data_IF_541364158036
#
_entry.id   IF_541364158036
#
_cell.length_a   1.000
_cell.length_b   1.000
_cell.length_c   1.000
_cell.angle_alpha   90.00
_cell.angle_beta   90.00
_cell.angle_gamma   90.00
#
_symmetry.space_group_name_H-M   'P 1'
#
loop_
_entity.id
_entity.type
_entity.pdbx_description
1 polymer ?
#
# COMPACT_ATOMS: atom_id res chain seq x y z
N UNK A 1 -47.28 -16.62 -2.98
CA UNK A 1 -47.83 -15.68 -2.06
C UNK A 1 -45.67 -15.18 -1.95
N UNK A 2 -45.49 -14.07 -3.01
CA UNK A 2 -44.18 -13.85 -3.38
C UNK A 2 -43.88 -12.94 -1.70
N UNK A 3 -43.08 -13.34 -0.70
CA UNK A 3 -42.52 -12.26 -0.21
C UNK A 3 -41.64 -11.32 -0.05
N UNK A 4 -41.67 -10.35 -0.87
CA UNK A 4 -40.38 -8.95 -0.82
C UNK A 4 -39.17 -8.89 -0.32
N UNK A 5 -38.29 -9.76 -0.22
CA UNK A 5 -37.12 -9.15 0.68
C UNK A 5 -36.97 -7.58 1.07
N UNK A 6 -37.63 -7.03 2.09
CA UNK A 6 -37.42 -5.61 2.31
C UNK A 6 -35.88 -5.13 1.68
N UNK A 7 -35.41 -4.32 1.69
CA UNK A 7 -34.59 -3.04 1.45
C UNK A 7 -33.56 -3.47 2.47
N UNK A 8 -33.79 -3.34 3.81
CA UNK A 8 -33.24 -3.50 4.99
C UNK A 8 -32.07 -5.01 5.35
N UNK A 9 -33.15 -6.02 4.51
CA UNK A 9 -32.74 -7.46 4.31
C UNK A 9 -31.63 -7.87 3.70
N UNK A 10 -31.92 -6.86 2.52
CA UNK A 10 -30.85 -7.02 1.35
C UNK A 10 -29.90 -6.56 1.53
N UNK A 11 -29.84 -5.17 2.33
CA UNK A 11 -28.44 -4.31 2.85
C UNK A 11 -27.58 -5.17 4.09
N UNK A 12 -28.47 -5.51 5.10
CA UNK A 12 -27.56 -6.44 5.93
C UNK A 12 -27.16 -7.79 5.49
N UNK A 13 -27.51 -8.12 3.97
CA UNK A 13 -26.99 -9.59 3.42
C UNK A 13 -25.52 -9.31 3.00
N UNK A 14 -25.64 -7.69 2.42
CA UNK A 14 -24.66 -7.29 1.81
C UNK A 14 -23.36 -6.69 2.57
N UNK A 15 -23.78 -6.67 3.89
CA UNK A 15 -22.41 -6.29 5.09
C UNK A 15 -22.11 -4.97 5.50
N UNK A 16 -23.52 -4.36 4.73
CA UNK A 16 -24.04 -2.76 5.07
C UNK A 16 -24.27 -2.32 6.30
N UNK A 17 -24.47 -3.49 7.62
CA UNK A 17 -25.04 -2.39 8.46
C UNK A 17 -24.00 -2.84 9.42
N UNK A 18 -23.65 -1.65 9.96
CA UNK A 18 -22.51 -2.02 11.19
C UNK A 18 -23.42 -2.35 12.24
N UNK A 19 -22.22 -2.90 13.10
CA UNK A 19 -23.16 -3.55 14.62
C UNK A 19 -23.63 -4.73 14.91
N UNK A 20 -23.22 -5.67 15.16
CA UNK A 20 -22.91 -7.00 16.09
C UNK A 20 -21.91 -7.78 16.58
N UNK A 21 -21.11 -7.17 17.50
CA UNK A 21 -20.67 -8.03 18.63
C UNK A 21 -20.93 -8.85 19.62
N UNK A 22 -20.81 -9.95 19.57
CA UNK A 22 -20.47 -11.04 20.79
C UNK A 22 -20.73 -12.45 20.65
N UNK A 23 -19.77 -12.74 21.05
CA UNK A 23 -19.46 -14.76 21.64
C UNK A 23 -19.22 -15.79 20.79
N UNK A 24 -18.02 -16.31 20.40
CA UNK A 24 -17.81 -17.33 21.34
C UNK A 24 -16.13 -17.70 21.24
N UNK A 25 -15.49 -18.00 21.92
CA UNK A 25 -13.92 -18.35 22.17
C UNK A 25 -14.33 -20.11 21.48
N UNK A 26 -13.96 -20.90 20.63
CA UNK A 26 -13.00 -22.33 20.64
C UNK A 26 -12.11 -22.22 19.92
N UNK A 27 -11.27 -22.96 20.73
CA UNK A 27 -9.42 -23.15 20.24
C UNK A 27 -9.69 -23.85 18.32
N UNK A 28 -8.51 -23.51 18.07
CA UNK A 28 -7.49 -23.45 17.26
C UNK A 28 -7.18 -24.40 16.78
N UNK A 29 -7.43 -25.38 15.90
CA UNK A 29 -6.35 -26.72 14.86
C UNK A 29 -5.78 -25.71 14.03
N UNK A 30 -4.32 -26.10 13.77
CA UNK A 30 -3.52 -25.30 12.43
C UNK A 30 -4.02 -26.61 11.52
N UNK A 31 -4.68 -26.07 10.70
CA UNK A 31 -4.73 -27.11 8.75
C UNK A 31 -4.03 -26.90 8.44
N UNK A 32 -3.23 -27.89 7.91
CA UNK A 32 -2.08 -27.65 6.95
C UNK A 32 -2.33 -27.38 5.01
N UNK A 33 -1.93 -25.93 4.97
CA UNK A 33 -2.26 -25.51 2.87
C UNK A 33 -2.55 -27.15 2.36
N UNK A 34 -3.30 -27.24 1.81
CA UNK A 34 -3.58 -28.33 0.72
C UNK A 34 -3.28 -27.98 -0.11
N UNK A 35 -2.09 -28.71 -0.86
CA UNK A 35 -1.56 -28.22 -2.03
C UNK A 35 -2.59 -28.45 -3.24
N UNK A 36 -2.61 -26.79 -3.66
CA UNK A 36 -3.13 -26.65 -5.37
C UNK A 36 -2.15 -27.26 -6.43
N UNK A 37 -2.76 -27.61 -7.56
CA UNK A 37 -2.16 -27.90 -8.24
C UNK A 37 -1.28 -27.10 -9.01
N UNK A 38 0.19 -27.15 -9.72
CA UNK A 38 1.41 -26.47 -10.11
C UNK A 38 1.35 -25.63 -10.81
N UNK A 39 0.59 -24.31 -10.91
CA UNK A 39 0.79 -23.16 -12.11
C UNK A 39 1.27 -22.38 -11.10
N UNK A 40 2.13 -21.67 -11.99
CA UNK A 40 2.78 -20.60 -10.82
C UNK A 40 1.96 -19.80 -9.95
N UNK A 41 2.22 -19.33 -9.10
CA UNK A 41 2.29 -18.46 -8.25
C UNK A 41 1.40 -16.94 -8.87
N UNK A 42 0.32 -16.37 -8.37
CA UNK A 42 -0.23 -15.16 -9.04
C UNK A 42 0.64 -13.96 -8.45
N UNK A 43 1.44 -13.31 -9.17
CA UNK A 43 1.99 -12.27 -9.29
C UNK A 43 1.52 -10.66 -8.04
N UNK A 44 1.91 -10.95 -7.06
CA UNK A 44 1.12 -9.70 -6.03
C UNK A 44 2.15 -8.40 -5.84
N UNK A 45 1.06 -7.30 -5.64
CA UNK A 45 1.97 -5.95 -5.26
C UNK A 45 1.42 -5.42 -4.46
N UNK A 46 2.68 -4.88 -3.22
CA UNK A 46 2.28 -3.99 -2.37
C UNK A 46 2.81 -2.78 -2.20
N UNK A 47 2.43 -1.57 -2.37
CA UNK A 47 2.70 -0.21 -2.40
C UNK A 47 2.66 0.04 -0.92
N UNK A 48 4.22 0.15 -0.12
CA UNK A 48 4.09 0.77 1.13
C UNK A 48 4.96 2.52 1.54
N UNK A 49 3.74 3.04 2.09
CA UNK A 49 4.43 4.40 2.30
C UNK A 49 4.79 4.32 3.73
N UNK A 50 6.64 5.25 3.19
CA UNK A 50 7.25 5.33 4.24
C UNK A 50 7.79 7.03 4.72
N UNK A 51 7.37 7.43 6.01
CA UNK A 51 7.19 8.76 6.23
C UNK A 51 8.29 10.05 6.35
N UNK A 52 7.99 10.67 6.72
CA UNK A 52 8.85 12.06 7.59
C UNK A 52 10.77 11.77 6.69
N UNK A 53 10.52 10.84 5.36
CA UNK A 53 11.39 11.45 4.20
C UNK A 53 13.13 10.10 5.17
N UNK A 54 14.21 10.98 5.59
CA UNK A 54 15.78 9.38 5.47
C UNK A 54 16.36 10.47 6.16
N UNK A 55 17.07 9.77 7.13
CA UNK A 55 18.12 9.89 8.16
C UNK A 55 19.08 9.57 7.12
N UNK A 56 20.01 10.42 6.08
CA UNK A 56 20.43 10.16 4.59
C UNK A 56 21.69 8.91 5.33
N UNK A 57 22.66 9.98 5.78
CA UNK A 57 23.88 8.82 6.18
C UNK A 57 23.51 7.73 7.29
N UNK A 58 22.67 7.34 7.53
CA UNK A 58 22.02 6.15 7.89
C UNK A 58 21.35 5.22 7.46
N UNK A 59 21.09 5.94 6.23
CA UNK A 59 20.30 4.55 5.70
C UNK A 59 20.87 4.19 4.00
N UNK A 60 22.12 4.72 3.85
CA UNK A 60 22.66 4.50 2.87
C UNK A 60 23.65 2.93 3.24
N UNK A 61 23.39 2.02 2.73
CA UNK A 61 24.44 1.25 2.84
C UNK A 61 25.89 1.01 2.93
N UNK A 62 26.86 0.40 3.69
CA UNK A 62 28.04 0.75 3.81
C UNK A 62 28.77 -0.57 3.13
N UNK A 63 29.94 -0.40 3.06
CA UNK A 63 31.04 -1.76 2.61
C UNK A 63 30.17 -2.55 1.12
N UNK A 64 29.75 -1.86 0.38
CA UNK A 64 29.09 -3.04 -0.85
C UNK A 64 27.74 -3.02 -0.40
N UNK A 65 26.93 -3.89 0.72
CA UNK A 65 26.02 -3.98 0.84
C UNK A 65 25.37 -4.05 2.34
N UNK A 66 26.22 -3.61 3.48
CA UNK A 66 25.96 -3.97 4.36
C UNK A 66 24.92 -2.61 5.15
N UNK A 67 24.27 -3.03 5.77
CA UNK A 67 22.49 -2.51 5.94
C UNK A 67 22.51 -2.85 7.43
N UNK A 68 22.96 -3.31 7.89
CA UNK A 68 22.97 -3.75 9.88
C UNK A 68 23.94 -3.35 10.34
N UNK A 69 24.93 -2.11 10.04
CA UNK A 69 25.99 -1.36 10.65
C UNK A 69 24.89 -0.50 11.93
N UNK A 70 26.12 -0.29 13.05
CA UNK A 70 25.54 0.50 14.10
C UNK A 70 24.47 1.78 13.50
N UNK A 71 23.18 1.79 14.09
CA UNK A 71 22.77 3.33 13.67
C UNK A 71 22.33 2.96 12.19
N UNK A 72 22.26 2.06 11.43
CA UNK A 72 21.75 1.70 10.48
C UNK A 72 20.32 1.47 9.95
N UNK A 73 19.15 2.76 9.54
CA UNK A 73 17.72 2.43 9.89
C UNK A 73 17.07 1.16 8.94
N UNK A 74 17.85 0.97 8.04
CA UNK A 74 17.62 -0.58 7.93
C UNK A 74 18.13 -1.89 7.80
N UNK A 75 18.60 -1.67 9.50
CA UNK A 75 19.00 -2.97 10.31
C UNK A 75 17.91 -3.80 10.40
N UNK A 76 16.77 -3.67 11.03
CA UNK A 76 15.32 -4.32 11.01
C UNK A 76 15.38 -5.56 9.79
N UNK A 77 15.61 -5.01 8.19
CA UNK A 77 15.55 -5.97 6.94
C UNK A 77 16.80 -6.98 6.99
N UNK A 78 17.91 -6.46 7.86
CA UNK A 78 18.38 -7.99 8.14
C UNK A 78 18.49 -8.79 9.15
N UNK A 79 17.87 -8.32 10.41
CA UNK A 79 17.80 -8.99 11.58
C UNK A 79 17.02 -10.19 11.75
N UNK A 80 17.46 -11.35 11.51
CA UNK A 80 17.36 -12.62 11.37
C UNK A 80 16.50 -13.12 12.55
N UNK A 81 17.47 -12.66 13.42
CA UNK A 81 16.87 -13.60 15.12
C UNK A 81 15.55 -12.71 15.64
N UNK A 82 15.44 -11.64 15.23
CA UNK A 82 14.19 -10.73 15.48
C UNK A 82 12.84 -11.68 14.43
N UNK A 83 12.78 -11.54 13.17
CA UNK A 83 12.35 -11.50 12.10
C UNK A 83 12.38 -13.08 11.74
N UNK A 84 13.56 -13.76 12.16
CA UNK A 84 13.31 -15.43 11.71
C UNK A 84 14.12 -15.70 10.67
N UNK A 85 14.08 -14.44 9.65
CA UNK A 85 15.37 -14.51 8.27
C UNK A 85 15.93 -13.46 8.17
N UNK A 86 16.72 -13.47 7.60
CA UNK A 86 17.48 -11.85 7.15
C UNK A 86 16.83 -11.64 5.77
N UNK A 87 16.05 -10.72 5.38
CA UNK A 87 15.33 -9.99 3.88
C UNK A 87 16.64 -9.25 2.88
N UNK A 88 17.99 -9.38 3.66
CA UNK A 88 18.71 -8.86 2.38
C UNK A 88 18.84 -8.52 1.36
N UNK A 89 19.23 -10.12 0.75
CA UNK A 89 19.09 -10.73 -0.41
C UNK A 89 17.77 -10.64 -1.46
N UNK A 90 16.77 -9.97 -0.71
CA UNK A 90 15.84 -9.52 -1.66
C UNK A 90 15.40 -8.07 -1.97
N UNK A 91 16.39 -7.33 -1.20
CA UNK A 91 16.08 -6.11 -1.47
C UNK A 91 17.09 -5.44 -2.02
N UNK A 92 16.37 -4.46 -3.17
CA UNK A 92 17.05 -3.36 -3.96
C UNK A 92 16.62 -1.73 -3.71
N UNK A 93 18.08 -1.75 -2.99
CA UNK A 93 18.08 -0.61 -2.23
C UNK A 93 18.21 0.61 -3.28
N UNK A 94 17.52 1.87 -3.80
CA UNK A 94 17.67 2.69 -4.85
C UNK A 94 17.65 4.13 -4.44
N UNK A 95 18.73 4.86 -4.56
CA UNK A 95 19.66 6.04 -3.92
C UNK A 95 19.07 7.13 -5.34
N UNK A 96 18.78 8.03 -5.30
CA UNK A 96 18.74 8.94 -6.17
C UNK A 96 17.25 8.66 -6.86
N UNK A 97 15.60 8.22 -6.75
CA UNK A 97 14.67 8.74 -7.12
C UNK A 97 14.09 10.11 -6.83
N UNK A 98 13.95 10.91 -7.54
CA UNK A 98 13.31 11.98 -7.93
C UNK A 98 11.55 11.82 -8.09
N UNK A 99 10.75 12.46 -7.39
CA UNK A 99 9.49 12.41 -7.92
C UNK A 99 9.32 13.51 -9.10
N UNK A 100 10.20 13.71 -9.57
CA UNK A 100 10.68 14.90 -11.05
C UNK A 100 8.76 15.25 -11.56
N UNK A 101 8.06 14.34 -12.01
CA UNK A 101 6.66 15.13 -12.31
C UNK A 101 6.28 15.59 -11.49
N UNK A 102 5.93 15.31 -10.13
CA UNK A 102 5.67 16.56 -8.75
C UNK A 102 6.52 17.79 -9.02
N UNK A 103 7.78 17.66 -8.88
CA UNK A 103 8.64 18.55 -8.90
C UNK A 103 8.45 19.79 -9.66
N UNK A 104 8.00 19.42 -10.88
CA UNK A 104 7.44 20.13 -12.42
C UNK A 104 6.56 21.01 -12.05
N UNK A 105 5.51 20.82 -11.24
CA UNK A 105 4.53 21.20 -11.02
C UNK A 105 4.37 21.71 -9.35
N UNK A 106 5.16 21.40 -8.91
CA UNK A 106 5.21 21.92 -7.39
C UNK A 106 4.11 21.11 -6.39
N UNK A 107 3.95 20.20 -6.75
CA UNK A 107 3.45 18.97 -6.06
C UNK A 107 4.75 18.45 -5.22
N UNK A 108 5.11 18.56 -4.00
CA UNK A 108 6.34 18.24 -3.42
C UNK A 108 6.44 18.11 -1.47
N UNK A 109 7.09 17.84 -1.08
CA UNK A 109 6.93 17.74 -0.10
C UNK A 109 5.79 16.83 0.77
N UNK A 110 4.89 17.08 1.58
CA UNK A 110 3.82 16.10 1.44
C UNK A 110 2.75 15.37 0.32
N UNK A 111 2.55 16.50 -0.34
CA UNK A 111 1.84 15.94 -1.41
C UNK A 111 2.38 15.47 -2.56
N UNK A 112 4.02 15.06 -2.33
CA UNK A 112 4.59 14.00 -2.98
C UNK A 112 4.36 12.53 -3.28
N UNK A 113 3.79 12.26 -1.68
CA UNK A 113 3.17 10.70 -1.30
C UNK A 113 2.26 10.51 -2.49
N UNK A 114 1.32 11.44 -3.04
CA UNK A 114 0.68 11.08 -4.35
C UNK A 114 1.33 10.62 -5.69
N UNK A 115 2.70 11.57 -6.05
CA UNK A 115 3.63 11.33 -6.91
C UNK A 115 4.16 9.65 -6.79
N UNK A 116 4.44 9.41 -5.97
CA UNK A 116 4.72 8.18 -5.61
C UNK A 116 4.10 6.91 -6.65
N UNK A 117 3.06 6.67 -6.72
CA UNK A 117 2.07 5.71 -7.31
C UNK A 117 1.72 5.99 -8.58
N UNK A 118 1.51 7.49 -8.58
CA UNK A 118 1.11 7.99 -9.66
C UNK A 118 1.96 8.69 -11.08
N UNK A 119 3.00 8.90 -10.87
CA UNK A 119 4.19 9.70 -11.61
C UNK A 119 3.58 11.15 -11.83
N UNK A 120 2.66 11.34 -11.06
CA UNK A 120 2.00 12.77 -11.49
C UNK A 120 1.60 14.01 -10.61
N UNK A 121 1.88 14.93 -10.89
CA UNK A 121 1.34 16.25 -9.96
C UNK A 121 -0.54 15.89 -9.37
N UNK A 122 -0.06 17.46 -8.41
CA UNK A 122 -1.81 17.34 -7.85
C UNK A 122 -3.11 16.87 -8.82
N UNK A 123 -2.66 17.64 -10.42
CA UNK A 123 -4.05 18.04 -11.25
C UNK A 123 -4.02 16.53 -12.03
N UNK A 124 -3.50 15.78 -11.81
CA UNK A 124 -3.31 14.55 -12.99
C UNK A 124 -4.46 13.60 -12.54
N UNK A 125 -4.47 12.98 -13.69
CA UNK A 125 -5.95 11.76 -13.98
C UNK A 125 -5.69 10.93 -14.12
N UNK A 126 -4.42 10.35 -14.58
CA UNK A 126 -3.78 9.01 -14.09
C UNK A 126 -4.27 7.99 -12.90
N UNK A 127 -4.27 6.98 -13.12
CA UNK A 127 -4.35 5.60 -12.02
C UNK A 127 -2.82 6.05 -11.82
N UNK A 128 -2.77 5.80 -10.27
CA UNK A 128 -2.35 5.30 -9.60
C UNK A 128 -1.65 3.64 -9.63
N UNK A 129 -0.36 3.28 -9.96
CA UNK A 129 0.28 1.94 -10.51
C UNK A 129 -0.10 0.66 -9.75
N UNK A 130 -0.97 0.91 -8.33
CA UNK A 130 -1.58 -0.30 -7.65
C UNK A 130 -2.98 -0.50 -8.55
N UNK A 131 -3.43 0.96 -9.28
CA UNK A 131 -4.43 0.80 -9.58
C UNK A 131 -4.88 0.21 -11.06
N UNK A 132 -3.75 0.93 -11.60
CA UNK A 132 -3.49 0.12 -12.81
C UNK A 132 -3.20 -1.16 -13.16
N UNK A 133 -2.26 -2.24 -12.09
CA UNK A 133 -2.48 -3.53 -11.85
C UNK A 133 -3.55 -3.53 -12.11
N UNK A 134 -3.88 -3.54 -10.87
CA UNK A 134 -5.50 -4.31 -10.53
C UNK A 134 -6.55 -4.43 -11.30
N UNK A 135 -6.54 -3.12 -12.03
CA UNK A 135 -7.98 -2.46 -12.76
C UNK A 135 -7.43 -2.89 -14.17
N UNK A 136 -7.04 -1.93 -14.60
CA UNK A 136 -6.52 -1.98 -15.86
C UNK A 136 -5.30 -2.57 -16.56
N UNK A 137 -4.97 -3.14 -16.40
CA UNK A 137 -4.38 -4.84 -16.34
C UNK A 137 -4.82 -6.20 -15.88
N UNK A 138 -5.60 -5.81 -15.04
CA UNK A 138 -6.56 -6.92 -14.28
C UNK A 138 -5.96 -8.36 -13.31
N UNK A 139 -4.61 -7.75 -12.97
CA UNK A 139 -4.01 -8.64 -12.01
C UNK A 139 -5.39 -9.04 -10.82
N UNK A 140 -6.35 -7.89 -10.35
CA UNK A 140 -7.30 -8.00 -9.30
C UNK A 140 -8.63 -8.29 -10.25
N UNK A 141 -8.83 -9.04 -11.31
CA UNK A 141 -9.98 -9.45 -12.17
C UNK A 141 -10.56 -10.77 -11.16
N UNK A 142 -9.33 -11.48 -10.94
CA UNK A 142 -10.13 -12.99 -10.15
C UNK A 142 -10.50 -13.24 -9.11
N UNK A 143 -9.59 -11.96 -7.99
CA UNK A 143 -9.78 -12.16 -6.93
C UNK A 143 -11.24 -11.19 -6.02
N UNK A 144 -11.74 -11.63 -4.52
CA UNK A 144 -12.78 -11.04 -3.90
C UNK A 144 -12.84 -9.39 -3.85
N UNK A 145 -11.44 -9.14 -4.00
CA UNK A 145 -11.03 -7.64 -3.64
C UNK A 145 -10.24 -7.05 -4.91
N UNK A 146 -10.40 -6.04 -5.93
CA UNK A 146 -9.74 -5.71 -6.92
C UNK A 146 -8.26 -5.86 -6.35
N UNK A 147 -8.50 -4.12 -5.29
CA UNK A 147 -7.39 -3.91 -4.37
C UNK A 147 -7.50 -3.63 -2.97
N UNK A 148 -7.08 -3.74 -2.20
CA UNK A 148 -7.06 -3.39 -1.27
C UNK A 148 -5.87 -1.72 -0.79
N UNK A 149 -6.68 -1.16 -0.30
CA UNK A 149 -5.79 0.41 0.36
C UNK A 149 -6.37 0.60 1.71
N UNK A 150 -5.04 0.36 2.21
CA UNK A 150 -5.34 0.35 4.19
C UNK A 150 -3.93 1.26 4.59
N UNK A 151 -4.44 1.45 5.20
CA UNK A 151 -3.83 2.82 6.21
C UNK A 151 -3.99 2.66 7.75
N UNK A 152 -3.13 3.71 8.36
CA UNK A 152 -2.84 3.42 9.97
C UNK A 152 -2.46 5.40 10.33
N UNK A 153 -3.43 5.30 11.42
CA UNK A 153 -3.44 7.35 11.84
C UNK A 153 -4.16 8.23 10.71
N UNK A 154 -4.41 7.96 9.85
CA UNK A 154 -5.20 9.03 9.09
C UNK A 154 -5.94 8.00 7.90
N UNK A 155 -7.46 8.47 7.67
CA UNK A 155 -8.10 7.84 6.87
C UNK A 155 -8.43 9.27 5.68
N UNK A 156 -7.50 10.32 5.77
CA UNK A 156 -7.80 11.37 4.63
C UNK A 156 -7.58 11.24 3.22
N UNK A 157 -8.55 11.58 2.56
CA UNK A 157 -8.10 11.10 1.08
C UNK A 157 -7.50 12.74 0.25
N UNK A 158 -6.92 13.39 0.87
CA UNK A 158 -6.10 14.68 0.54
C UNK A 158 -5.04 14.33 -0.08
N UNK A 159 -3.99 15.10 -0.89
CA UNK A 159 -2.93 14.45 -2.09
C UNK A 159 -1.86 14.31 -0.79
N UNK A 160 -1.34 14.85 -0.38
CA UNK A 160 -0.43 14.77 1.08
C UNK A 160 -0.51 13.32 1.38
N UNK A 161 -1.81 12.83 1.33
CA UNK A 161 -2.16 11.96 2.24
C UNK A 161 -2.74 10.64 1.52
N UNK A 162 -2.26 10.21 0.56
CA UNK A 162 -2.67 9.06 -0.43
C UNK A 162 -1.95 8.63 -1.01
N UNK A 163 -1.87 7.23 -1.30
CA UNK A 163 -0.96 6.77 -2.57
C UNK A 163 -1.65 6.13 -3.51
N UNK A 164 -3.09 6.02 -2.96
CA UNK A 164 -3.97 5.09 -4.50
C UNK A 164 -4.86 6.17 -4.72
N UNK A 165 -5.00 5.84 -6.25
CA UNK A 165 -5.49 7.17 -7.37
C UNK A 165 -6.68 6.05 -8.37
N UNK A 166 -7.73 6.17 -8.62
CA UNK A 166 -8.31 5.82 -9.37
C UNK A 166 -8.09 7.13 -10.72
N UNK A 167 -8.59 5.89 -11.89
CA UNK A 167 -8.06 6.95 -12.94
C UNK A 167 -9.18 7.75 -13.21
N UNK A 168 -8.91 9.20 -13.32
CA UNK A 168 -9.50 10.52 -13.62
C UNK A 168 -8.65 11.65 -12.56
N UNK A 169 -7.92 10.84 -11.59
CA UNK A 169 -7.57 11.43 -10.40
C UNK A 169 -8.59 11.56 -9.01
N UNK A 170 -9.43 10.48 -8.95
CA UNK A 170 -10.16 10.33 -7.34
C UNK A 170 -9.00 9.69 -6.81
N UNK A 171 -9.08 10.06 -5.24
CA UNK A 171 -8.61 9.16 -4.63
C UNK A 171 -9.20 8.36 -4.15
N UNK A 172 -8.41 7.07 -3.54
CA UNK A 172 -9.32 5.67 -2.75
C UNK A 172 -9.10 5.92 -1.58
N UNK A 173 -10.24 5.64 -0.42
CA UNK A 173 -10.53 5.50 0.60
C UNK A 173 -9.66 4.62 1.46
N UNK A 174 -8.92 4.80 2.12
CA UNK A 174 -8.41 4.07 3.20
C UNK A 174 -9.05 3.30 4.12
N UNK A 175 -8.76 2.14 4.58
CA UNK A 175 -9.28 0.98 5.73
C UNK A 175 -8.47 1.39 6.89
N UNK A 176 -8.54 2.18 7.76
CA UNK A 176 -7.67 2.57 8.70
C UNK A 176 -8.39 1.69 10.05
N UNK A 177 -9.28 1.22 10.12
CA UNK A 177 -10.23 0.14 11.32
C UNK A 177 -9.83 -1.49 10.77
N UNK A 178 -8.33 -1.73 11.97
CA UNK A 178 -8.96 -3.26 12.08
C UNK A 178 -9.84 -4.33 11.97
N UNK A 179 -10.71 -4.05 12.61
CA UNK A 179 -12.08 -4.85 13.04
C UNK A 179 -12.80 -4.87 11.78
N UNK A 180 -12.96 -3.93 11.36
CA UNK A 180 -14.06 -3.35 9.77
C UNK A 180 -12.89 -4.06 8.69
N UNK A 181 -11.81 -3.81 8.42
CA UNK A 181 -11.09 -4.59 7.39
C UNK A 181 -11.23 -6.32 8.04
N UNK A 182 -11.11 -6.53 8.89
CA UNK A 182 -11.70 -8.40 9.35
C UNK A 182 -12.24 -8.27 8.65
N UNK A 183 -13.97 -8.07 9.57
CA UNK A 183 -15.16 -8.21 8.90
C UNK A 183 -15.61 -8.00 7.56
N UNK A 184 -14.68 -6.70 6.40
CA UNK A 184 -14.82 -6.93 4.91
C UNK A 184 -14.06 -8.29 4.61
N UNK A 185 -12.75 -8.41 4.75
CA UNK A 185 -12.23 -9.50 4.29
C UNK A 185 -12.62 -10.57 4.47
N UNK A 186 -12.90 -11.16 6.17
CA UNK A 186 -12.90 -13.06 6.62
C UNK A 186 -14.61 -12.51 7.05
N UNK A 187 -15.71 -11.66 7.49
CA UNK A 187 -16.63 -11.09 7.84
C UNK A 187 -17.65 -12.26 6.59
N UNK A 188 -17.94 -14.13 7.75
CA UNK A 188 -19.14 -14.26 6.80
C UNK A 188 -20.48 -13.58 6.94
N UNK A 189 -21.21 -13.28 5.89
CA UNK A 189 -22.50 -12.49 6.32
C UNK A 189 -23.01 -13.14 7.60
N UNK A 190 -23.83 -12.31 8.53
CA UNK A 190 -24.07 -12.77 10.04
C UNK A 190 -25.32 -13.53 9.91
N UNK A 191 -25.07 -15.15 10.51
CA UNK A 191 -26.23 -15.66 10.93
C UNK A 191 -26.59 -16.95 9.79
N UNK A 192 -26.21 -16.52 8.30
CA UNK A 192 -26.66 -17.36 7.53
C UNK A 192 -25.81 -18.71 6.93
N UNK A 193 -26.85 -19.79 7.05
CA UNK A 193 -26.44 -21.06 7.16
C UNK A 193 -25.54 -21.44 5.85
N UNK A 194 -24.55 -21.60 5.04
CA UNK A 194 -24.48 -21.65 3.97
C UNK A 194 -25.60 -22.07 2.83
N UNK A 195 -26.97 -23.12 3.11
CA UNK A 195 -27.84 -23.12 2.12
C UNK A 195 -29.07 -21.47 2.31
N UNK A 196 -28.74 -21.16 3.22
CA UNK A 196 -29.43 -19.80 3.20
C UNK A 196 -29.13 -19.04 1.98
N UNK A 197 -27.79 -18.80 2.09
CA UNK A 197 -26.74 -18.03 1.28
C UNK A 197 -27.27 -17.98 -0.17
N UNK A 198 -27.56 -18.93 -1.17
CA UNK A 198 -27.75 -19.17 -2.26
C UNK A 198 -28.97 -18.37 -3.10
N UNK A 199 -29.66 -18.59 -2.01
CA UNK A 199 -31.15 -17.82 -2.88
C UNK A 199 -30.64 -16.09 -2.52
N UNK A 200 -30.01 -15.86 -1.48
CA UNK A 200 -29.77 -14.19 -1.32
C UNK A 200 -28.84 -13.84 -2.41
N UNK A 201 -27.66 -14.73 -2.73
CA UNK A 201 -27.26 -14.60 -3.63
C UNK A 201 -27.30 -14.06 -5.22
N UNK A 202 -28.13 -14.91 -5.55
CA UNK A 202 -29.11 -15.55 -6.62
C UNK A 202 -29.88 -14.04 -6.64
N UNK A 203 -30.52 -13.44 -5.93
CA UNK A 203 -31.27 -12.71 -5.83
C UNK A 203 -30.47 -11.60 -5.91
N UNK A 204 -28.89 -11.29 -5.27
CA UNK A 204 -28.24 -10.14 -5.34
C UNK A 204 -27.53 -10.28 -6.51
N UNK A 205 -27.19 -11.01 -7.47
CA UNK A 205 -26.88 -11.19 -8.91
C UNK A 205 -27.95 -10.74 -9.79
N UNK A 206 -28.92 -10.97 -9.12
CA UNK A 206 -30.30 -10.29 -10.29
C UNK A 206 -30.93 -9.20 -10.23
N UNK A 207 -30.31 -8.31 -9.34
CA UNK A 207 -30.25 -6.89 -8.93
C UNK A 207 -29.48 -6.29 -9.65
N UNK A 208 -27.88 -6.71 -9.42
CA UNK A 208 -27.03 -6.22 -9.41
C UNK A 208 -26.62 -5.99 -11.43
N UNK A 209 -27.45 -7.19 -11.62
CA UNK A 209 -27.22 -7.34 -13.48
C UNK A 209 -28.31 -6.45 -14.01
N UNK A 210 -29.26 -6.12 -12.97
CA UNK A 210 -29.93 -4.66 -13.43
C UNK A 210 -29.52 -3.43 -13.41
N UNK A 211 -28.91 -3.34 -12.23
CA UNK A 211 -28.26 -1.66 -11.87
C UNK A 211 -26.90 -1.67 -12.92
N UNK A 212 -26.23 -3.08 -13.46
CA UNK A 212 -25.40 -2.85 -14.53
C UNK A 212 -25.77 -2.60 -15.61
N UNK A 213 -26.90 -2.96 -16.30
CA UNK A 213 -27.60 -2.43 -17.41
C UNK A 213 -28.49 -0.78 -17.20
N UNK A 214 -28.40 -0.49 -16.18
CA UNK A 214 -28.67 0.87 -16.13
C UNK A 214 -27.97 1.41 -15.96
N UNK A 215 -26.71 1.58 -15.36
CA UNK A 215 -25.34 2.35 -15.19
C UNK A 215 -24.70 2.21 -16.76
N UNK A 216 -24.87 1.29 -17.44
CA UNK A 216 -24.09 1.33 -18.61
C UNK A 216 -24.72 2.21 -19.75
N UNK A 217 -26.07 1.95 -18.97
CA UNK A 217 -27.39 3.07 -20.53
C UNK A 217 -26.49 4.69 -19.64
N UNK A 218 -26.68 4.92 -18.55
CA UNK A 218 -26.79 5.92 -18.10
C UNK A 218 -24.86 6.69 -18.61
N UNK A 219 -24.30 6.00 -18.38
CA UNK A 219 -22.75 6.03 -18.92
C UNK A 219 -23.10 6.44 -20.24
N UNK A 220 -23.38 6.11 -21.23
CA UNK A 220 -23.25 6.61 -22.64
C UNK A 220 -24.17 7.86 -22.95
N UNK A 221 -25.11 7.82 -21.90
CA UNK A 221 -25.50 9.15 -22.13
C UNK A 221 -24.66 10.33 -21.10
N UNK A 222 -23.90 10.20 -20.57
CA UNK A 222 -23.48 11.24 -19.59
C UNK A 222 -22.03 12.34 -20.26
N UNK A 223 -22.57 13.47 -19.70
CA UNK A 223 -21.37 14.31 -20.15
C UNK A 223 -19.88 13.51 -19.72
N UNK A 224 -19.02 14.12 -20.32
CA UNK A 224 -17.63 13.11 -19.97
C UNK A 224 -16.84 13.88 -18.76
N UNK A 225 -17.56 14.27 -18.08
CA UNK A 225 -17.19 14.77 -16.90
C UNK A 225 -18.11 14.07 -15.46
N UNK A 226 -18.82 13.74 -15.61
CA UNK A 226 -19.94 12.67 -14.85
C UNK A 226 -19.57 10.62 -15.38
N UNK A 227 -18.89 10.35 -16.51
CA UNK A 227 -18.36 9.27 -16.76
C UNK A 227 -17.76 9.26 -15.59
N UNK A 228 -16.00 9.60 -15.33
CA UNK A 228 -15.53 8.60 -14.56
C UNK A 228 -16.61 8.71 -13.02
N UNK A 229 -17.35 9.01 -12.65
CA UNK A 229 -17.98 8.91 -11.26
C UNK A 229 -18.68 7.63 -11.67
N UNK A 230 -19.50 7.44 -12.94
CA UNK A 230 -20.20 6.09 -12.68
C UNK A 230 -19.58 5.17 -12.98
N UNK A 231 -18.68 5.22 -13.90
CA UNK A 231 -17.20 3.93 -14.09
C UNK A 231 -16.75 3.63 -12.76
N UNK A 232 -16.83 4.70 -11.84
CA UNK A 232 -16.20 4.33 -10.59
C UNK A 232 -17.42 3.59 -10.03
N UNK A 233 -18.37 3.79 -9.93
CA UNK A 233 -19.56 2.81 -9.75
C UNK A 233 -20.26 1.53 -10.12
N UNK A 234 -19.78 1.39 -11.53
CA UNK A 234 -19.44 0.20 -12.21
C UNK A 234 -18.56 -0.62 -11.94
N UNK A 235 -17.23 -0.40 -11.02
CA UNK A 235 -16.46 -1.08 -10.32
C UNK A 235 -16.49 -1.14 -9.10
N UNK A 236 -17.54 -0.07 -8.30
CA UNK A 236 -17.77 -0.82 -6.79
C UNK A 236 -18.85 -2.16 -7.45
N UNK A 237 -19.72 -1.96 -8.02
CA UNK A 237 -20.65 -2.84 -8.64
C UNK A 237 -20.06 -3.99 -8.91
N UNK A 238 -19.30 -4.06 -9.57
CA UNK A 238 -17.93 -5.40 -9.93
C UNK A 238 -17.68 -6.28 -8.81
N UNK A 239 -16.89 -5.39 -8.01
CA UNK A 239 -16.34 -5.89 -6.38
C UNK A 239 -17.30 -6.44 -5.89
N UNK A 240 -18.91 -6.19 -5.53
CA UNK A 240 -19.87 -6.53 -4.83
C UNK A 240 -20.33 -7.85 -5.66
N UNK A 241 -20.70 -7.98 -7.27
CA UNK A 241 -20.53 -9.32 -7.78
C UNK A 241 -19.57 -10.36 -7.60
N UNK A 242 -18.14 -9.91 -7.51
CA UNK A 242 -17.29 -10.89 -7.26
C UNK A 242 -17.12 -11.47 -5.80
N UNK A 243 -17.94 -10.62 -4.95
CA UNK A 243 -17.55 -10.89 -3.50
C UNK A 243 -18.76 -12.12 -3.38
N UNK A 244 -19.83 -11.57 -3.90
CA UNK A 244 -21.22 -12.54 -3.95
C UNK A 244 -21.04 -14.26 -4.64
N UNK A 245 -20.01 -13.69 -6.10
CA UNK A 245 -19.72 -14.94 -6.50
C UNK A 245 -18.70 -15.94 -5.94
N UNK A 246 -17.94 -15.28 -4.76
CA UNK A 246 -16.64 -16.31 -4.47
C UNK A 246 -17.17 -16.89 -3.29
N UNK A 247 -16.68 -18.57 -3.92
CA UNK A 247 -16.96 -19.40 -2.45
C UNK A 247 -16.06 -18.57 -1.68
N UNK A 248 -15.97 -19.14 -0.16
CA UNK A 248 -15.32 -18.72 0.62
C UNK A 248 -13.78 -19.29 0.83
N UNK A 249 -12.89 -18.45 1.16
CA UNK A 249 -11.94 -18.77 0.54
C UNK A 249 -11.27 -20.23 1.37
N UNK A 250 -10.17 -20.91 1.39
CA UNK A 250 -9.56 -22.49 2.10
C UNK A 250 -8.92 -21.91 2.83
N UNK A 251 -8.48 -20.85 3.06
CA UNK A 251 -7.92 -20.19 3.84
C UNK A 251 -8.32 -19.97 5.57
N UNK A 252 -7.99 -20.36 6.83
CA UNK A 252 -8.49 -20.25 7.61
C UNK A 252 -8.77 -18.83 8.29
N UNK A 253 -10.17 -18.20 8.45
CA UNK A 253 -9.99 -16.70 9.09
C UNK A 253 -9.01 -16.62 10.33
N UNK A 254 -8.12 -15.41 10.18
CA UNK A 254 -7.03 -15.22 11.45
C UNK A 254 -8.55 -14.55 12.94
N UNK A 255 -8.05 -14.67 14.08
CA UNK A 255 -8.50 -14.07 15.16
C UNK A 255 -9.24 -12.46 14.55
N UNK A 256 -10.32 -12.57 15.56
CA UNK A 256 -11.10 -10.88 15.34
C UNK A 256 -10.23 -10.00 15.79
N UNK A 257 -9.45 -8.82 15.73
CA UNK A 257 -8.83 -7.96 16.64
C UNK A 257 -9.97 -7.18 17.44
N UNK A 258 -9.16 -7.09 18.15
CA UNK A 258 -9.56 -6.23 19.35
C UNK A 258 -10.22 -4.82 19.02
N UNK A 259 -11.70 -4.45 19.31
CA UNK A 259 -12.15 -3.05 18.93
C UNK A 259 -11.32 -2.15 19.43
N UNK A 260 -11.32 -0.83 19.08
CA UNK A 260 -10.39 0.10 19.51
C UNK A 260 -11.30 1.28 19.67
N UNK A 261 -11.49 2.11 20.98
CA UNK A 261 -12.58 3.15 21.18
C UNK A 261 -12.26 4.11 20.15
N UNK A 262 -11.38 4.71 19.84
CA UNK A 262 -11.29 5.62 18.93
C UNK A 262 -9.99 5.66 18.38
N UNK A 263 -10.31 5.53 17.03
CA UNK A 263 -9.20 5.63 15.36
C UNK A 263 -9.24 7.15 15.65
N UNK A 264 -8.07 7.88 15.66
CA UNK A 264 -8.02 8.96 15.32
C UNK A 264 -7.31 9.35 14.31
N UNK A 265 -8.00 10.32 13.43
CA UNK A 265 -7.42 11.04 12.08
C UNK A 265 -6.36 12.13 11.94
N UNK A 266 -6.14 12.17 11.17
CA UNK A 266 -4.56 12.91 10.87
C UNK A 266 -4.28 14.26 11.87
N UNK A 267 -3.42 14.18 12.56
CA UNK A 267 -2.98 15.54 13.17
C UNK A 267 -3.63 15.09 15.15
N UNK A 268 -3.87 14.16 15.63
CA UNK A 268 -4.37 13.85 16.61
C UNK A 268 -3.12 12.81 17.46
N UNK A 269 -2.52 11.83 16.80
CA UNK A 269 -1.46 11.16 17.32
C UNK A 269 -2.54 10.17 17.43
N UNK A 270 -2.41 8.58 16.74
CA UNK A 270 -2.95 7.55 17.28
C UNK A 270 -2.37 7.02 18.07
N UNK A 271 -2.88 5.98 19.67
CA UNK A 271 -2.48 6.03 20.65
C UNK A 271 -2.37 4.62 20.52
N UNK A 272 -3.06 3.99 19.52
CA UNK A 272 -2.81 2.25 19.38
C UNK A 272 -1.86 2.23 18.24
N UNK A 273 -1.12 3.50 17.52
CA UNK A 273 -0.48 3.83 16.35
C UNK A 273 0.35 2.17 15.96
N UNK A 274 1.11 1.75 16.99
CA UNK A 274 1.98 0.68 16.75
C UNK A 274 0.90 -0.62 16.69
N UNK A 275 -0.03 -1.12 17.71
CA UNK A 275 -0.98 -2.34 17.67
C UNK A 275 -1.93 -1.98 16.46
N UNK A 276 -2.64 -1.10 15.72
CA UNK A 276 -3.01 -0.78 14.18
C UNK A 276 -2.02 -1.54 13.56
N UNK A 277 -1.02 -1.41 13.73
CA UNK A 277 -0.01 -1.12 12.48
C UNK A 277 0.59 -2.57 12.03
N UNK A 278 0.74 -3.48 13.42
CA UNK A 278 0.70 -4.81 13.18
C UNK A 278 -0.63 -5.45 13.26
N UNK A 279 -1.70 -5.11 13.45
CA UNK A 279 -3.11 -5.83 12.89
C UNK A 279 -2.86 -5.87 11.30
N UNK A 280 -2.79 -4.40 10.84
CA UNK A 280 -2.70 -4.42 9.46
C UNK A 280 -2.48 -5.11 8.83
N UNK A 281 -0.41 -4.97 9.07
CA UNK A 281 0.10 -5.76 8.48
C UNK A 281 -0.18 -7.39 8.15
N UNK A 282 -0.82 -7.83 9.72
CA UNK A 282 -0.83 -9.23 9.50
C UNK A 282 -2.39 -9.57 8.78
N UNK A 283 -3.31 -8.92 8.71
CA UNK A 283 -4.61 -9.01 8.00
C UNK A 283 -4.23 -8.71 6.30
N UNK A 284 -3.43 -7.66 6.02
CA UNK A 284 -2.61 -7.26 4.41
C UNK A 284 -1.73 -8.29 4.04
N UNK A 285 -1.17 -9.61 4.66
CA UNK A 285 -0.50 -10.40 4.62
C UNK A 285 -1.35 -11.54 4.18
N UNK A 286 -2.28 -11.85 5.44
CA UNK A 286 -3.49 -12.88 5.15
C UNK A 286 -4.09 -13.05 3.88
N UNK A 287 -4.81 -11.72 3.65
CA UNK A 287 -5.37 -11.24 2.39
C UNK A 287 -4.24 -11.36 1.31
N UNK A 288 -3.46 -11.09 1.04
CA UNK A 288 -2.46 -11.46 -0.15
C UNK A 288 -2.45 -13.08 -0.14
N UNK A 289 -1.83 -13.49 1.43
CA UNK A 289 -1.77 -15.35 1.22
C UNK A 289 -2.93 -16.23 0.42
N UNK A 290 -4.24 -15.66 1.09
CA UNK A 290 -5.53 -16.31 0.78
C UNK A 290 -5.83 -15.86 -0.50
N UNK A 291 -5.27 -14.73 -1.46
CA UNK A 291 -6.04 -14.34 -2.39
C UNK A 291 -7.33 -13.61 -2.71
N UNK A 292 -7.25 -13.38 -1.64
CA UNK A 292 -8.49 -12.21 -1.05
C UNK A 292 -8.36 -11.29 -2.25
N UNK A 293 -7.11 -10.74 -2.40
CA UNK A 293 -6.64 -9.29 -3.46
C UNK A 293 -5.01 -9.95 -3.92
N UNK A 294 -4.77 -9.32 -4.95
CA UNK A 294 -3.25 -9.59 -5.27
C UNK A 294 -2.53 -7.92 -5.26
N UNK A 295 -3.52 -7.00 -4.83
CA UNK A 295 -3.05 -5.81 -5.42
C UNK A 295 -3.37 -4.84 -4.17
N UNK A 296 -1.97 -4.24 -3.28
CA UNK A 296 -2.81 -3.63 -1.95
C UNK A 296 -1.68 -2.57 -1.72
N UNK A 297 -2.30 -1.51 -1.03
CA UNK A 297 -1.80 -0.61 -0.49
C UNK A 297 -1.49 -0.11 1.05
N UNK A 298 -0.39 -0.12 1.87
CA UNK A 298 -0.70 0.24 3.12
C UNK A 298 0.04 1.76 3.42
N UNK A 299 -0.47 2.53 3.78
CA UNK A 299 -0.20 4.16 4.01
C UNK A 299 -0.08 4.19 5.43
N UNK A 300 1.27 4.10 5.82
CA UNK A 300 1.77 4.61 7.75
C UNK A 300 1.92 6.30 7.16
N UNK A 301 0.46 6.22 8.00
CA UNK A 301 1.05 8.05 8.33
C UNK A 301 1.53 8.50 9.09
N UNK A 302 1.69 10.17 9.17
CA UNK A 302 2.82 10.08 9.41
C UNK A 302 2.50 10.20 11.12
N UNK A 303 4.06 9.50 12.00
CA UNK A 303 4.05 9.53 13.37
C UNK A 303 3.93 10.93 13.86
N UNK A 304 3.48 11.76 13.68
CA UNK A 304 3.39 13.48 14.24
C UNK A 304 3.11 13.02 15.44
N UNK A 305 2.80 12.63 16.34
CA UNK A 305 2.36 12.87 18.00
C UNK A 305 2.48 11.65 18.69
N UNK A 306 2.78 10.39 18.38
CA UNK A 306 2.99 9.21 19.32
C UNK A 306 4.12 9.54 20.82
N UNK A 307 3.75 9.40 21.29
CA UNK A 307 4.41 9.28 22.30
C UNK A 307 4.83 7.98 22.77
N UNK A 308 4.76 7.28 21.35
CA UNK A 308 5.88 6.13 21.21
C UNK A 308 7.27 5.59 21.18
N UNK A 309 7.95 6.77 21.27
CA UNK A 309 9.09 6.87 21.54
C UNK A 309 9.42 8.24 22.49
N UNK A 310 9.90 6.83 23.39
CA UNK A 310 10.58 7.79 25.31
C UNK A 310 11.97 8.75 25.05
N UNK A 311 12.57 8.63 24.04
CA UNK A 311 13.59 9.10 23.35
C UNK A 311 13.31 10.69 22.21
N UNK A 312 11.97 10.77 22.23
CA UNK A 312 11.65 11.52 21.27
C UNK A 312 10.62 13.12 21.90
N UNK A 313 10.70 14.10 21.17
CA UNK A 313 9.65 14.45 21.61
C UNK A 313 7.99 14.68 21.16
N UNK A 314 7.52 15.49 21.99
CA UNK A 314 6.01 14.97 21.56
C UNK A 314 5.63 14.97 20.30
N UNK A 315 5.65 16.37 19.41
CA UNK A 315 5.59 17.01 18.32
C UNK A 315 6.84 16.33 17.47
N UNK A 316 7.43 15.28 17.26
CA UNK A 316 8.48 14.57 16.12
C UNK A 316 8.40 15.29 14.67
N UNK A 317 7.64 15.31 14.44
CA UNK A 317 7.61 15.97 13.35
C UNK A 317 7.76 17.57 13.33
N UNK A 318 7.36 18.45 13.62
CA UNK A 318 7.81 19.59 14.28
C UNK A 318 9.17 19.80 15.08
N UNK A 319 9.44 19.09 15.78
CA UNK A 319 10.45 19.17 16.02
C UNK A 319 11.83 17.72 15.86
N UNK A 320 11.62 17.20 15.32
CA UNK A 320 12.55 15.95 14.55
C UNK A 320 12.60 16.22 12.90
N UNK A 321 11.66 16.32 12.25
CA UNK A 321 11.36 16.29 10.83
C UNK A 321 11.75 16.89 10.13
N UNK A 322 11.54 18.18 10.77
CA UNK A 322 11.23 19.90 10.24
C UNK A 322 12.76 20.41 10.58
N UNK A 323 13.39 19.79 11.64
CA UNK A 323 14.36 19.92 12.43
C UNK A 323 15.55 19.76 12.00
N UNK A 324 15.32 18.30 11.01
CA UNK A 324 16.20 18.33 10.78
C UNK A 324 17.37 18.81 9.41
N UNK A 325 18.57 19.61 10.13
CA UNK A 325 19.41 20.33 9.79
C UNK A 325 19.07 21.11 8.48
N UNK A 326 18.10 22.01 7.90
CA UNK A 326 18.43 22.74 6.66
C UNK A 326 19.76 23.74 6.78
N UNK A 327 19.93 23.95 7.77
CA UNK A 327 20.66 25.31 7.20
C UNK A 327 22.20 25.12 7.22
N UNK A 328 22.69 23.96 6.51
CA UNK A 328 24.39 23.67 6.66
C UNK A 328 24.06 23.02 4.95
N UNK A 329 24.59 23.61 3.98
CA UNK A 329 25.06 23.34 2.86
C UNK A 329 24.96 21.26 2.49
N UNK A 330 24.23 21.24 2.00
CA UNK A 330 24.09 19.85 1.24
C UNK A 330 23.75 18.58 2.25
N UNK A 331 22.39 18.12 3.08
CA UNK A 331 21.94 16.99 3.70
C UNK A 331 22.47 16.58 4.95
N UNK A 332 23.19 17.60 5.63
CA UNK A 332 23.46 17.49 6.60
C UNK A 332 22.85 18.28 8.17
N UNK A 333 22.12 17.12 8.80
CA UNK A 333 21.27 17.35 9.89
C UNK A 333 22.68 17.35 10.78
N UNK A 334 22.50 18.05 12.39
CA UNK A 334 23.69 16.98 13.33
C UNK A 334 23.72 16.15 13.29
N UNK A 335 24.59 15.41 13.80
CA UNK A 335 24.40 13.82 14.72
C UNK A 335 23.26 13.41 15.58
N UNK A 336 23.10 14.57 16.39
CA UNK A 336 21.50 14.11 16.99
C UNK A 336 20.22 14.31 16.62
N UNK A 337 20.10 15.17 15.36
CA UNK A 337 18.87 15.44 14.34
C UNK A 337 18.91 14.08 13.61
N UNK A 338 20.36 13.90 12.86
CA UNK A 338 19.79 12.17 12.03
C UNK A 338 19.65 10.59 13.29
N UNK A 339 20.01 10.74 14.44
CA UNK A 339 19.77 9.74 15.12
C UNK A 339 18.06 9.90 15.85
N UNK A 340 17.94 11.27 15.92
CA UNK A 340 16.29 11.15 16.27
C UNK A 340 15.11 10.87 15.23
N UNK A 341 15.38 11.50 13.97
CA UNK A 341 15.00 10.70 12.82
C UNK A 341 15.45 9.05 12.38
N UNK A 342 16.80 8.86 12.82
CA UNK A 342 16.91 7.40 12.42
C UNK A 342 16.02 6.26 13.51
N UNK A 343 15.64 7.06 14.25
CA UNK A 343 14.62 6.13 15.81
C UNK A 343 13.07 6.22 14.78
N UNK A 344 12.85 6.75 13.87
CA UNK A 344 11.39 6.72 13.24
C UNK A 344 11.74 5.75 12.33
N UNK A 345 12.42 6.11 11.74
CA UNK A 345 12.60 5.09 10.00
C UNK A 345 13.37 3.88 10.20
N UNK A 346 13.88 3.83 11.41
CA UNK A 346 14.62 2.19 12.36
C UNK A 346 12.88 1.66 12.39
N UNK A 347 12.16 2.36 13.27
CA UNK A 347 10.64 1.68 13.56
C UNK A 347 9.54 1.64 11.97
N UNK A 348 10.07 2.44 11.24
CA UNK A 348 9.11 1.96 10.13
C UNK A 348 9.91 1.09 9.40
N UNK A 349 11.00 0.67 8.74
CA UNK A 349 11.48 -0.09 8.34
C UNK A 349 11.68 -2.28 9.45
N UNK A 350 11.05 -1.66 10.46
CA UNK A 350 10.83 -2.75 11.34
C UNK A 350 9.72 -3.40 10.95
N UNK A 351 8.54 -2.44 10.74
CA UNK A 351 7.10 -2.28 10.32
C UNK A 351 7.46 -3.20 9.01
N UNK A 352 8.06 -2.61 8.03
CA UNK A 352 8.28 -3.57 6.76
C UNK A 352 8.83 -4.55 6.96
N UNK A 353 10.04 -5.13 7.92
CA UNK A 353 10.72 -6.31 7.85
C UNK A 353 9.42 -6.94 8.55
N UNK A 354 8.41 -6.94 9.52
CA UNK A 354 7.25 -7.47 9.59
C UNK A 354 6.30 -7.65 8.64
N UNK A 355 6.30 -6.85 7.91
CA UNK A 355 5.33 -7.79 6.64
C UNK A 355 6.19 -8.44 5.88
N UNK A 356 7.36 -8.22 5.40
CA UNK A 356 8.37 -9.15 4.48
C UNK A 356 8.39 -10.93 5.45
N UNK A 357 7.90 -11.10 6.67
CA UNK A 357 8.07 -12.15 7.56
C UNK A 357 6.62 -12.39 7.58
N UNK A 358 5.68 -11.82 7.77
CA UNK A 358 4.26 -12.91 7.62
C UNK A 358 4.14 -12.68 6.12
N UNK A 359 4.58 -12.48 5.07
CA UNK A 359 4.66 -12.72 3.67
C UNK A 359 5.61 -14.01 3.46
N UNK A 360 6.36 -13.92 4.33
CA UNK A 360 7.41 -15.66 3.90
C UNK A 360 6.55 -16.67 4.77
N UNK A 361 6.23 -16.12 6.03
CA UNK A 361 5.58 -17.35 6.74
C UNK A 361 4.31 -17.78 5.83
N UNK A 362 3.44 -16.94 5.31
CA UNK A 362 2.54 -17.29 4.30
C UNK A 362 2.79 -18.49 3.19
N UNK A 363 4.19 -18.31 2.68
CA UNK A 363 4.27 -18.79 1.43
C UNK A 363 4.21 -17.76 0.17
N UNK A 364 3.86 -16.59 0.53
CA UNK A 364 3.42 -15.04 -0.65
C UNK A 364 4.42 -14.60 -0.88
N UNK A 365 5.60 -14.47 -0.26
CA UNK A 365 6.91 -13.49 -0.31
C UNK A 365 7.49 -13.50 -1.70
N UNK A 366 7.75 -14.73 -2.51
CA UNK A 366 8.03 -15.22 -3.80
C UNK A 366 7.30 -14.58 -4.77
N UNK A 367 5.94 -15.03 -5.06
CA UNK A 367 5.50 -14.12 -5.86
C UNK A 367 4.64 -12.84 -5.20
N UNK A 368 5.51 -11.92 -4.42
CA UNK A 368 5.13 -10.78 -4.04
C UNK A 368 6.22 -9.41 -4.70
N UNK A 369 6.21 -8.32 -5.11
CA UNK A 369 7.00 -7.20 -5.38
C UNK A 369 6.23 -6.42 -4.24
N UNK A 370 6.89 -5.74 -3.22
CA UNK A 370 6.96 -5.05 -2.53
C UNK A 370 7.45 -3.41 -2.70
N UNK A 371 7.16 -2.55 -2.83
CA UNK A 371 7.63 -0.92 -3.16
C UNK A 371 6.94 -0.38 -2.14
N UNK A 372 8.02 -0.17 -1.54
CA UNK A 372 8.54 0.72 0.08
C UNK A 372 9.20 2.24 -0.96
N UNK A 373 8.28 3.27 -0.30
CA UNK A 373 9.02 4.60 -0.48
C UNK A 373 8.45 5.59 -0.04
N UNK A 374 9.06 7.06 0.36
CA UNK A 374 8.74 8.00 1.12
C UNK A 374 8.26 9.31 -0.29
N UNK A 375 7.98 10.26 0.55
CA UNK A 375 7.44 11.63 -0.02
C UNK A 375 8.58 12.64 -0.35
N UNK A 376 9.84 12.58 0.61
CA UNK A 376 10.72 13.17 0.81
C UNK A 376 12.20 12.88 1.19
N UNK A 377 13.15 13.25 0.34
CA UNK A 377 14.22 12.88 0.52
C UNK A 377 15.08 13.59 2.00
N UNK A 378 14.83 14.69 2.06
CA UNK A 378 15.19 15.64 2.85
C UNK A 378 13.69 15.83 3.31
N UNK A 379 13.66 16.03 4.52
CA UNK A 379 12.35 16.29 5.59
C UNK A 379 12.11 17.54 5.86
N UNK A 380 13.37 17.99 6.29
CA UNK A 380 13.42 19.79 6.93
C UNK A 380 13.21 20.78 5.29
N UNK A 381 13.57 20.12 4.15
CA UNK A 381 13.21 21.03 2.81
C UNK A 381 11.89 20.66 2.36
N UNK A 382 11.97 19.71 2.78
CA UNK A 382 10.13 19.00 2.01
C UNK A 382 10.86 18.88 0.57
N UNK A 383 11.66 18.46 0.60
CA UNK A 383 12.14 17.81 -1.00
C UNK A 383 11.90 16.68 -1.16
N UNK A 384 11.42 16.35 -2.55
CA UNK A 384 10.61 15.42 -3.09
C UNK A 384 11.62 14.78 -4.08
N UNK A 385 12.99 14.95 -4.31
CA UNK A 385 14.71 14.34 -4.54
C UNK A 385 14.54 13.51 -3.83
N UNK A 386 15.81 12.33 -4.27
CA UNK A 386 16.17 11.28 -4.01
C UNK A 386 15.46 10.87 -3.08
N UNK A 387 14.00 10.46 -3.01
CA UNK A 387 13.23 9.92 -2.35
C UNK A 387 13.48 8.28 -1.59
N UNK A 388 13.82 7.99 -0.61
CA UNK A 388 14.04 6.62 0.20
C UNK A 388 13.28 5.66 -0.82
N UNK A 389 13.78 4.99 -1.28
CA UNK A 389 13.13 4.00 -1.93
C UNK A 389 13.48 2.42 -2.41
N UNK A 390 12.32 1.55 -1.78
CA UNK A 390 13.37 -0.19 -1.68
C UNK A 390 11.98 -0.56 -2.43
N UNK A 391 12.68 -1.46 -3.58
CA UNK A 391 11.83 -2.51 -3.76
C UNK A 391 12.14 -4.08 -3.18
N UNK A 392 11.49 -4.45 -2.69
CA UNK A 392 11.79 -6.32 -2.01
C UNK A 392 11.21 -7.45 -3.23
N UNK A 393 11.74 -7.63 -3.62
CA UNK A 393 11.21 -8.59 -4.40
C UNK A 393 11.11 -10.19 -3.97
N UNK A 394 10.31 -10.62 -4.47
CA UNK A 394 10.15 -12.33 -4.88
C UNK A 394 11.06 -13.24 -5.32
N UNK A 395 11.40 -14.31 -5.84
CA UNK A 395 12.14 -14.81 -6.59
C UNK A 395 11.55 -15.00 -8.17
N UNK A 396 10.06 -14.61 -8.03
CA UNK A 396 9.44 -14.62 -9.78
C UNK A 396 9.56 -13.17 -10.53
N UNK A 397 10.51 -12.48 -10.30
CA UNK A 397 10.23 -11.04 -10.95
C UNK A 397 11.37 -11.12 -11.71
N UNK A 398 12.57 -11.59 -11.83
CA UNK A 398 14.04 -11.62 -12.31
C UNK A 398 14.26 -10.39 -12.03
N UNK A 399 14.17 -9.75 -10.99
CA UNK A 399 14.87 -8.63 -10.42
C UNK A 399 16.61 -9.23 -9.79
N UNK A 400 17.41 -8.27 -9.77
CA UNK A 400 18.75 -8.35 -9.21
C UNK A 400 18.67 -7.62 -8.08
N UNK A 401 18.40 -8.63 -6.95
CA UNK A 401 18.28 -7.89 -5.74
C UNK A 401 19.39 -8.37 -4.57
N UNK A 402 19.95 -8.10 -3.50
CA UNK A 402 20.87 -8.27 -2.67
C UNK A 402 21.54 -6.97 -2.81
N UNK A 403 21.09 -5.91 -3.07
CA UNK A 403 22.08 -4.92 -3.56
C UNK A 403 21.57 -3.59 -3.58
N UNK A 404 22.50 -2.14 -3.70
CA UNK A 404 22.32 -0.79 -3.70
C UNK A 404 22.32 -0.54 -4.90
N UNK A 405 21.94 0.44 -5.39
CA UNK A 405 22.06 1.17 -6.59
C UNK A 405 21.77 2.31 -6.14
N UNK A 406 22.96 3.70 -6.67
CA UNK A 406 23.01 4.69 -6.94
C UNK A 406 22.98 5.32 -8.40
N UNK A 407 21.80 5.93 -8.29
CA UNK A 407 21.11 6.58 -9.78
C UNK A 407 21.25 8.07 -9.46
N UNK A 408 22.08 8.89 -8.49
CA UNK A 408 21.99 10.30 -8.69
C UNK A 408 23.09 10.46 -9.93
N UNK A 409 23.11 11.67 -9.92
CA UNK A 409 23.45 12.62 -10.91
C UNK A 409 23.95 13.41 -10.92
N UNK A 410 24.32 14.44 -12.20
CA UNK A 410 24.53 15.93 -12.28
C UNK A 410 25.86 16.24 -10.86
N UNK A 411 25.70 17.65 -10.72
CA UNK A 411 26.72 18.41 -10.04
C UNK A 411 26.36 17.80 -8.30
N UNK A 412 27.34 17.56 -7.64
CA UNK A 412 27.68 17.08 -6.46
C UNK A 412 26.40 16.06 -6.09
N UNK A 413 26.01 14.94 -6.95
CA UNK A 413 24.82 14.23 -7.14
C UNK A 413 23.23 14.55 -6.52
N UNK A 414 23.21 16.02 -6.90
CA UNK A 414 22.15 16.43 -6.31
C UNK A 414 20.52 16.30 -7.25
N UNK A 415 21.21 15.13 -8.62
CA UNK A 415 20.21 14.86 -9.24
C UNK A 415 19.66 13.19 -9.31
N UNK A 416 18.61 13.19 -9.11
CA UNK A 416 18.33 11.43 -9.49
C UNK A 416 17.27 11.46 -10.64
N UNK A 417 16.80 10.13 -11.19
CA UNK A 417 15.97 9.68 -12.68
C UNK A 417 14.60 9.93 -12.02
N UNK A 418 13.87 9.96 -12.80
CA UNK A 418 12.47 10.29 -12.46
C UNK A 418 11.85 9.09 -12.29
N UNK A 419 10.63 8.61 -11.20
CA UNK A 419 9.85 7.40 -10.25
C UNK A 419 9.49 7.55 -11.48
N UNK A 420 9.19 7.98 -12.19
CA UNK A 420 8.28 7.84 -13.65
C UNK A 420 8.38 6.31 -14.43
N UNK A 421 10.04 6.11 -14.67
CA UNK A 421 10.82 5.48 -14.96
C UNK A 421 10.84 3.78 -14.41
N UNK A 422 10.71 3.86 -13.24
CA UNK A 422 10.97 3.17 -11.95
C UNK A 422 9.35 2.49 -11.78
N UNK A 423 7.79 3.24 -12.02
CA UNK A 423 7.29 2.64 -12.78
C UNK A 423 6.73 1.87 -13.80
N UNK A 424 7.42 2.69 -14.99
CA UNK A 424 7.01 1.81 -16.01
C UNK A 424 7.61 0.67 -15.91
N UNK A 425 9.07 0.13 -15.34
CA UNK A 425 9.49 -0.69 -14.37
C UNK A 425 8.78 -1.87 -14.04
N UNK A 426 8.03 -1.42 -13.04
CA UNK A 426 7.27 -2.20 -12.26
C UNK A 426 6.58 -2.77 -12.80
N UNK A 427 5.76 -2.16 -14.09
CA UNK A 427 4.34 -1.91 -14.56
C UNK A 427 4.91 -3.59 -15.44
N UNK A 428 6.06 -3.38 -16.16
CA UNK A 428 6.70 -4.72 -16.72
C UNK A 428 7.09 -5.14 -16.05
N UNK A 429 7.47 -5.44 -14.88
CA UNK A 429 7.83 -7.44 -14.14
C UNK A 429 6.42 -7.75 -13.99
N UNK A 430 4.70 -7.09 -14.05
CA UNK A 430 3.87 -7.60 -14.27
C UNK A 430 3.10 -7.77 -15.48
N UNK A 431 3.90 -8.05 -16.69
CA UNK A 431 3.72 -8.55 -18.02
C UNK A 431 2.58 -7.28 -18.70
N UNK A 432 2.48 -6.05 -17.81
CA UNK A 432 1.85 -4.98 -19.03
C UNK A 432 2.82 -3.73 -19.10
N UNK A 433 2.91 -4.17 -20.81
CA UNK A 433 4.04 -3.98 -21.95
C UNK A 433 3.75 -1.93 -21.78
N UNK A 434 4.18 -1.41 -20.89
CA UNK A 434 4.19 -0.15 -20.98
C UNK A 434 5.00 1.02 -21.38
N UNK A 435 5.83 1.69 -22.12
CA UNK A 435 6.72 2.35 -22.29
C UNK A 435 6.59 4.05 -21.48
N UNK A 436 5.68 4.31 -20.68
CA UNK A 436 5.50 5.63 -20.20
C UNK A 436 4.39 5.58 -18.90
N UNK A 437 5.00 5.94 -18.21
CA UNK A 437 3.82 6.10 -17.07
C UNK A 437 3.52 7.61 -16.22
N UNK A 438 2.55 7.87 -15.77
CA UNK A 438 2.07 9.31 -15.54
C UNK A 438 1.91 10.12 -16.56
N UNK A 439 1.84 11.42 -15.63
CA UNK A 439 1.75 12.59 -16.39
C UNK A 439 2.23 13.96 -15.76
N UNK A 440 3.17 14.53 -17.12
CA UNK A 440 4.12 15.67 -17.22
C UNK A 440 4.07 16.41 -18.23
N UNK A 441 4.32 17.79 -18.54
CA UNK A 441 4.68 18.53 -19.36
C UNK A 441 5.90 18.23 -20.22
N UNK A 442 6.34 17.89 -19.49
CA UNK A 442 8.26 17.16 -20.22
C UNK A 442 7.73 15.79 -19.96
N UNK A 443 7.80 15.18 -21.10
CA UNK A 443 7.14 13.77 -21.60
C UNK A 443 8.52 13.00 -21.83
N UNK A 444 9.52 14.12 -21.54
CA UNK A 444 10.93 13.00 -21.57
C UNK A 444 11.01 12.20 -20.10
N UNK A 445 10.08 12.74 -18.56
CA UNK A 445 10.33 12.19 -17.96
C UNK A 445 9.47 10.86 -17.55
N UNK A 446 8.56 10.29 -18.16
CA UNK A 446 7.18 9.62 -18.31
C UNK A 446 7.93 8.44 -18.76
N UNK A 447 9.35 8.56 -19.70
CA UNK A 447 9.36 7.59 -20.42
C UNK A 447 10.37 6.99 -20.41
N UNK A 448 10.85 5.73 -20.65
CA UNK A 448 11.96 4.23 -20.41
C UNK A 448 12.10 3.64 -19.15
N UNK A 449 12.27 2.55 -18.83
CA UNK A 449 12.91 1.68 -18.25
C UNK A 449 13.90 1.96 -17.38
N UNK A 450 14.30 1.32 -16.37
CA UNK A 450 15.41 1.14 -15.69
C UNK A 450 16.11 -0.02 -15.55
N UNK A 451 16.84 -0.26 -16.78
CA UNK A 451 17.18 -1.66 -17.38
C UNK A 451 18.46 -2.22 -16.04
N UNK A 452 19.08 -1.37 -15.36
CA UNK A 452 19.67 -1.55 -13.82
C UNK A 452 18.79 -2.18 -13.10
N UNK A 453 17.83 -2.70 -13.26
CA UNK A 453 17.10 -3.18 -12.17
C UNK A 453 17.35 -4.76 -12.60
N UNK A 454 17.60 -4.88 -13.78
CA UNK A 454 17.43 -6.83 -14.24
C UNK A 454 18.97 -6.70 -13.81
N UNK A 455 19.68 -6.18 -13.99
CA UNK A 455 21.41 -6.15 -14.05
C UNK A 455 22.35 -6.30 -15.34
#
# INVERSE_FOLDING_TARGET
>A
MSRSLSRRRFLAALGVSGAFLARETRGWAEAAPTTAAAGAAPRRFIGVYTPHGRAHELWQPRDGFDIAYEGSVLAPLDDAARFGQSFRERLLVLDGIDLSAGIEVGTTGHDGSRVILTGSGADGKNASLDQFLAVEHGIGAETPHTSLVLGVGSDSTEVGLNLSWARGGTPLPKWIDPARVYAELFGTPLGARQGELEPARRAGKSVLDRVRGDLARLTRRAPHSERTKLEQHATALRDIEKRLSHTAPTCASPAPPPAFERLKSFGGGEPFFDAITDLQIDLLARAISCDLTRVATLYLADLTRSKMFAELPEDVHQEVAHRYDAHDDVHRGTPDSWAKLAIQNHYTYGKLARLLQRLAEAGALDSTLVHASGDMGDPARHSSRQVPTLLVSGRDFGLKTGRYLDLRHGKNLSEGVPNNRLLVSVANLFGAPVTRFGESKNTSLLSGSLDALRG
#
